data_IF_692846996918
#
_entry.id   IF_692846996918
#
_cell.length_a   1.000
_cell.length_b   1.000
_cell.length_c   1.000
_cell.angle_alpha   90.00
_cell.angle_beta   90.00
_cell.angle_gamma   90.00
#
_symmetry.space_group_name_H-M   'P 1'
#
loop_
_entity.id
_entity.type
_entity.pdbx_description
1 polymer ?
#
# COMPACT_ATOMS: atom_id res chain seq x y z
N UNK A 1 6.62 37.06 -57.12
CA UNK A 1 6.78 38.54 -57.27
C UNK A 1 6.84 38.91 -55.79
N UNK A 2 7.58 39.45 -55.54
CA UNK A 2 7.50 40.11 -53.95
C UNK A 2 8.29 41.21 -53.59
N UNK A 3 7.64 42.58 -53.49
CA UNK A 3 8.28 43.69 -53.47
C UNK A 3 9.10 43.86 -52.15
N UNK A 4 9.96 44.88 -52.02
CA UNK A 4 10.89 45.17 -51.03
C UNK A 4 10.15 45.45 -50.07
N UNK A 5 9.75 44.74 -48.77
CA UNK A 5 8.98 44.94 -47.42
C UNK A 5 9.28 46.43 -46.94
N UNK A 6 8.07 47.01 -46.91
CA UNK A 6 8.12 48.41 -46.10
C UNK A 6 8.69 48.25 -45.03
N UNK A 7 8.86 49.35 -44.39
CA UNK A 7 9.64 49.46 -42.88
C UNK A 7 7.65 49.02 -41.76
N UNK A 8 7.14 49.15 -42.38
CA UNK A 8 5.62 48.71 -41.34
C UNK A 8 5.20 47.58 -41.74
N UNK A 9 6.00 47.12 -42.68
CA UNK A 9 5.86 45.05 -42.65
C UNK A 9 6.62 44.57 -42.36
N UNK A 10 8.09 44.85 -41.89
CA UNK A 10 9.22 44.10 -41.82
C UNK A 10 8.52 44.57 -40.07
N UNK A 11 8.01 45.78 -39.36
CA UNK A 11 7.96 45.73 -38.18
C UNK A 11 6.88 44.78 -37.44
N UNK A 12 6.01 44.72 -38.43
CA UNK A 12 4.77 43.71 -38.38
C UNK A 12 5.09 41.97 -38.41
N UNK A 13 5.79 41.80 -39.44
CA UNK A 13 6.70 40.62 -39.22
C UNK A 13 7.52 40.54 -37.96
N UNK A 14 8.12 41.51 -37.36
CA UNK A 14 8.99 41.31 -36.15
C UNK A 14 7.99 41.05 -35.07
N UNK A 15 7.08 41.73 -34.73
CA UNK A 15 5.74 40.96 -33.43
C UNK A 15 5.16 39.90 -34.14
N UNK A 16 5.16 39.49 -34.82
CA UNK A 16 4.63 38.04 -35.64
C UNK A 16 5.22 37.55 -35.09
N UNK A 17 6.36 37.08 -35.09
CA UNK A 17 7.42 36.39 -34.90
C UNK A 17 8.04 36.69 -33.55
N UNK A 18 8.02 37.39 -32.72
CA UNK A 18 8.19 37.96 -31.16
C UNK A 18 7.14 37.26 -30.76
N UNK A 19 5.65 37.40 -30.91
CA UNK A 19 4.83 36.77 -30.12
C UNK A 19 4.07 35.39 -30.59
N UNK A 20 5.12 34.47 -31.14
CA UNK A 20 5.28 33.64 -31.77
C UNK A 20 6.80 32.35 -31.00
N UNK A 21 7.08 32.23 -29.91
CA UNK A 21 8.06 32.08 -29.62
C UNK A 21 8.64 30.61 -29.34
N UNK A 22 7.34 29.79 -29.93
CA UNK A 22 7.40 28.21 -29.66
C UNK A 22 7.55 28.06 -31.29
N UNK A 23 7.31 28.25 -32.13
CA UNK A 23 7.49 28.49 -33.31
C UNK A 23 9.18 29.07 -34.05
N UNK A 24 9.19 30.15 -33.58
CA UNK A 24 10.20 30.91 -33.77
C UNK A 24 11.62 31.15 -32.59
N UNK A 25 12.48 31.29 -32.51
CA UNK A 25 13.74 31.41 -31.22
C UNK A 25 14.57 32.30 -31.72
N UNK A 26 14.74 32.99 -30.98
CA UNK A 26 15.46 34.65 -30.78
C UNK A 26 16.88 34.41 -31.07
N UNK A 27 17.98 34.27 -31.83
CA UNK A 27 19.51 34.06 -31.40
C UNK A 27 20.24 35.56 -31.44
N UNK A 28 19.98 36.24 -32.19
CA UNK A 28 20.38 37.64 -31.93
C UNK A 28 19.09 38.59 -32.15
N UNK A 29 19.44 40.37 -31.43
CA UNK A 29 18.91 41.53 -31.53
C UNK A 29 18.11 41.40 -33.21
N UNK A 30 16.75 40.96 -33.59
CA UNK A 30 16.53 41.36 -34.81
C UNK A 30 16.44 39.91 -35.82
N UNK A 31 17.19 38.53 -35.04
CA UNK A 31 17.49 37.57 -35.68
C UNK A 31 16.48 36.48 -35.21
N UNK A 32 15.62 36.07 -36.20
CA UNK A 32 14.70 34.57 -35.40
C UNK A 32 15.10 33.16 -35.99
N UNK A 33 14.74 32.25 -35.63
CA UNK A 33 15.35 30.58 -36.61
C UNK A 33 14.32 30.09 -36.25
N UNK A 34 13.37 29.22 -36.93
CA UNK A 34 12.23 28.34 -36.95
C UNK A 34 12.85 27.23 -36.13
N UNK A 35 11.80 26.91 -34.99
CA UNK A 35 12.35 25.69 -34.28
C UNK A 35 12.37 24.82 -35.11
N UNK A 36 13.39 23.59 -34.33
CA UNK A 36 13.66 22.56 -35.31
C UNK A 36 12.01 21.37 -34.86
N UNK A 37 11.88 21.00 -36.25
CA UNK A 37 10.69 19.59 -35.93
C UNK A 37 10.18 18.94 -35.01
N UNK A 38 11.23 18.16 -34.36
CA UNK A 38 11.25 17.88 -32.58
C UNK A 38 11.39 19.07 -31.80
N UNK A 39 12.11 20.04 -31.56
CA UNK A 39 11.48 20.89 -30.44
C UNK A 39 10.18 21.51 -30.57
N UNK A 40 9.55 21.72 -31.46
CA UNK A 40 8.27 21.96 -32.06
C UNK A 40 7.40 20.88 -31.89
N UNK A 41 7.30 20.13 -31.84
CA UNK A 41 6.61 18.77 -32.00
C UNK A 41 6.47 18.81 -29.96
N UNK A 42 7.57 19.20 -29.53
CA UNK A 42 7.66 18.36 -28.04
C UNK A 42 7.33 20.31 -27.17
N UNK A 43 7.50 21.53 -27.65
CA UNK A 43 6.97 22.33 -27.39
C UNK A 43 4.74 21.82 -27.21
N UNK A 44 4.70 21.72 -27.99
CA UNK A 44 2.97 22.29 -28.40
C UNK A 44 2.71 20.34 -27.88
N UNK A 45 2.99 19.78 -27.53
CA UNK A 45 2.46 18.63 -26.79
C UNK A 45 2.65 18.96 -25.42
N UNK A 46 3.68 19.61 -24.92
CA UNK A 46 3.71 20.58 -23.65
C UNK A 46 2.86 21.13 -23.30
N UNK A 47 2.05 22.46 -24.48
CA UNK A 47 1.33 23.09 -24.28
C UNK A 47 -0.51 22.88 -24.23
N UNK A 48 -0.23 21.55 -24.78
CA UNK A 48 -1.34 21.01 -24.89
C UNK A 48 -1.68 19.94 -23.33
N UNK A 49 -0.46 19.60 -23.10
CA UNK A 49 -0.93 18.46 -21.50
C UNK A 49 -1.11 19.58 -20.47
N UNK A 50 -0.45 21.22 -20.64
CA UNK A 50 -0.03 22.05 -19.72
C UNK A 50 -2.15 22.58 -19.72
N UNK A 51 -2.42 22.68 -20.55
CA UNK A 51 -4.47 23.14 -20.61
C UNK A 51 -5.11 21.74 -21.01
N UNK A 52 -5.07 20.71 -21.06
CA UNK A 52 -5.54 19.33 -20.38
C UNK A 52 -5.92 19.71 -18.93
N UNK A 53 -4.04 19.64 -18.15
CA UNK A 53 -3.88 20.02 -16.22
C UNK A 53 -4.81 21.36 -16.60
N UNK A 54 -4.73 22.67 -16.88
CA UNK A 54 -5.57 23.44 -16.55
C UNK A 54 -7.05 23.27 -16.48
N UNK A 55 -7.30 22.36 -17.50
CA UNK A 55 -8.90 22.35 -17.89
C UNK A 55 -9.56 21.23 -16.58
N UNK A 56 -8.58 20.06 -16.62
CA UNK A 56 -9.00 19.12 -15.26
C UNK A 56 -8.86 19.74 -13.61
N UNK A 57 -8.01 20.89 -13.58
CA UNK A 57 -8.12 21.21 -12.41
C UNK A 57 -9.56 22.52 -12.13
N UNK A 58 -9.98 23.30 -13.11
CA UNK A 58 -10.85 23.91 -13.09
C UNK A 58 -12.22 23.26 -12.88
N UNK A 59 -12.27 22.27 -13.63
CA UNK A 59 -13.27 20.91 -13.35
C UNK A 59 -13.43 20.16 -11.77
N UNK A 60 -12.62 20.29 -11.67
CA UNK A 60 -12.15 19.60 -10.07
C UNK A 60 -12.45 20.58 -8.85
N UNK A 61 -12.17 22.27 -9.15
CA UNK A 61 -12.17 23.19 -8.28
C UNK A 61 -13.61 23.27 -8.14
N UNK A 62 -14.74 23.49 -9.71
CA UNK A 62 -16.07 23.50 -9.03
C UNK A 62 -16.86 22.09 -8.73
N UNK A 63 -16.14 20.91 -8.93
CA UNK A 63 -16.52 20.13 -8.08
C UNK A 63 -17.00 19.94 -6.82
N UNK A 64 -15.13 20.51 -6.46
CA UNK A 64 -14.66 20.37 -4.80
C UNK A 64 -15.46 22.03 -4.50
N UNK A 65 -15.57 22.65 -4.79
CA UNK A 65 -16.89 23.85 -4.35
C UNK A 65 -18.27 23.16 -4.14
N UNK A 66 -18.94 22.24 -5.23
CA UNK A 66 -20.07 21.71 -4.74
C UNK A 66 -20.06 20.42 -4.13
N UNK A 67 -19.11 20.47 -3.33
CA UNK A 67 -19.03 19.11 -2.18
C UNK A 67 -19.05 17.98 -2.63
N UNK A 68 -17.94 17.92 -4.20
CA UNK A 68 -17.65 16.96 -4.57
C UNK A 68 -16.39 16.02 -4.44
N UNK A 69 -15.73 15.17 -4.29
CA UNK A 69 -14.79 15.15 -4.76
C UNK A 69 -14.42 14.19 -6.09
N UNK A 70 -13.85 14.82 -7.17
CA UNK A 70 -12.58 14.36 -8.26
C UNK A 70 -12.41 12.33 -7.68
N UNK A 71 -12.58 11.51 -8.52
CA UNK A 71 -12.25 10.46 -8.87
C UNK A 71 -10.69 10.35 -8.89
N UNK A 72 -10.42 11.04 -9.78
CA UNK A 72 -8.91 11.22 -9.87
C UNK A 72 -7.82 11.40 -8.43
N UNK A 73 -8.87 12.66 -7.71
CA UNK A 73 -8.26 13.18 -6.68
C UNK A 73 -8.18 12.09 -5.47
N UNK A 74 -9.81 10.89 -5.51
CA UNK A 74 -9.57 10.23 -4.31
C UNK A 74 -8.43 9.09 -4.96
N UNK A 75 -7.87 8.40 -5.78
CA UNK A 75 -6.36 7.84 -5.84
C UNK A 75 -5.45 8.53 -5.41
N UNK A 76 -5.35 9.72 -5.10
CA UNK A 76 -4.23 10.74 -4.59
C UNK A 76 -4.34 11.49 -3.34
N UNK A 77 -5.60 10.91 -2.82
CA UNK A 77 -6.07 11.43 -0.93
C UNK A 77 -4.83 10.74 -0.56
N UNK A 78 -4.36 9.62 0.12
CA UNK A 78 -3.04 9.70 1.03
C UNK A 78 -2.13 10.32 0.76
N UNK A 79 -1.35 10.25 -0.35
CA UNK A 79 -0.32 11.44 -0.69
C UNK A 79 -0.93 13.01 -0.11
N UNK A 80 -2.14 13.15 -0.47
CA UNK A 80 -2.18 14.63 -0.20
C UNK A 80 -2.74 14.62 1.08
N UNK A 81 -3.25 14.06 2.08
CA UNK A 81 -3.59 13.69 3.25
C UNK A 81 -2.10 13.76 4.32
N UNK A 82 -1.47 13.40 3.99
CA UNK A 82 -0.35 12.88 4.88
C UNK A 82 1.20 12.98 4.13
N UNK A 83 1.43 12.81 3.12
CA UNK A 83 2.68 13.60 2.71
C UNK A 83 2.48 14.28 1.33
N UNK A 84 1.96 15.33 1.67
CA UNK A 84 1.73 16.43 0.37
C UNK A 84 2.94 16.95 -0.22
N UNK A 85 2.83 16.34 -1.70
CA UNK A 85 3.90 17.45 -2.65
C UNK A 85 3.17 18.68 -3.26
N UNK A 86 4.11 19.39 -3.19
CA UNK A 86 3.41 21.15 -3.48
C UNK A 86 3.54 20.98 -4.82
N UNK A 87 4.35 19.80 -5.92
CA UNK A 87 4.48 20.41 -7.32
C UNK A 87 3.30 19.64 -7.80
N UNK A 88 2.96 18.83 -7.26
CA UNK A 88 1.67 17.93 -7.91
C UNK A 88 0.44 18.95 -8.39
N UNK A 89 -0.35 18.09 -8.95
CA UNK A 89 -1.68 19.45 -9.68
C UNK A 89 -3.06 18.79 -8.47
N UNK A 90 -2.58 17.83 -7.99
CA UNK A 90 -3.33 17.30 -7.07
C UNK A 90 -3.20 18.28 -5.69
N UNK A 91 -2.24 18.57 -5.18
CA UNK A 91 -2.28 19.90 -4.37
C UNK A 91 -2.45 21.07 -4.94
N UNK A 92 -1.87 21.49 -5.79
CA UNK A 92 -2.14 22.55 -5.98
C UNK A 92 -3.51 22.86 -6.64
N UNK A 93 -4.59 22.03 -6.84
CA UNK A 93 -6.00 21.99 -7.06
C UNK A 93 -6.38 21.69 -5.94
N UNK A 94 -6.05 21.80 -4.96
CA UNK A 94 -6.54 21.57 -3.01
C UNK A 94 -6.28 22.70 -2.71
N UNK A 95 -5.40 22.92 -2.37
CA UNK A 95 -4.80 24.40 -2.01
C UNK A 95 -5.53 25.70 -2.94
N UNK A 96 -5.58 25.71 -4.10
CA UNK A 96 -6.73 26.45 -4.77
C UNK A 96 -7.78 26.76 -4.17
N UNK A 97 -8.82 25.32 -4.03
CA UNK A 97 -9.90 25.17 -3.39
C UNK A 97 -10.10 25.61 -1.82
N UNK A 98 -9.12 25.50 -1.11
CA UNK A 98 -8.69 25.75 0.43
C UNK A 98 -8.56 27.32 0.04
N UNK A 99 -8.15 28.05 -0.74
CA UNK A 99 -8.29 29.42 -0.64
C UNK A 99 -9.57 30.25 -0.84
N UNK A 100 -10.03 29.30 -1.94
CA UNK A 100 -11.45 29.98 -2.58
C UNK A 100 -12.45 29.80 -1.14
N UNK A 101 -12.97 28.87 -0.60
CA UNK A 101 -13.54 27.99 0.18
C UNK A 101 -13.10 28.69 1.89
N UNK A 102 -12.12 29.19 2.22
CA UNK A 102 -11.61 29.65 3.29
C UNK A 102 -11.74 28.41 4.39
N UNK A 103 -11.38 27.33 3.73
CA UNK A 103 -11.21 26.36 4.55
C UNK A 103 -9.78 25.76 4.36
N UNK A 104 -9.34 24.75 6.14
CA UNK A 104 -8.29 24.33 4.99
C UNK A 104 -8.80 22.92 4.00
N UNK A 105 -7.15 22.74 3.74
CA UNK A 105 -7.53 21.24 3.09
C UNK A 105 -8.25 20.05 3.84
N UNK A 106 -8.21 19.82 4.40
CA UNK A 106 -8.89 18.55 5.10
C UNK A 106 -10.09 19.11 5.90
N UNK A 107 -10.66 20.33 5.94
CA UNK A 107 -11.90 20.57 6.18
C UNK A 107 -12.78 20.73 4.19
N UNK A 108 -12.00 20.76 3.36
CA UNK A 108 -12.36 21.03 2.13
C UNK A 108 -12.62 19.78 1.71
N UNK A 109 -11.83 18.82 1.81
CA UNK A 109 -12.17 16.70 1.82
C UNK A 109 -13.06 16.70 2.40
N UNK A 110 -13.09 16.63 4.02
CA UNK A 110 -14.47 16.66 4.79
C UNK A 110 -15.36 17.06 4.64
N UNK A 111 -15.36 18.03 3.99
CA UNK A 111 -16.90 18.48 3.26
C UNK A 111 -17.29 17.80 1.83
N UNK A 112 -16.38 17.27 1.35
CA UNK A 112 -16.89 16.71 0.44
C UNK A 112 -17.19 15.24 0.47
N UNK A 113 -17.21 14.49 1.40
CA UNK A 113 -16.89 13.34 2.17
C UNK A 113 -15.93 12.47 1.78
N UNK A 114 -14.84 12.86 1.49
CA UNK A 114 -13.14 12.29 1.05
C UNK A 114 -12.63 11.46 2.55
N UNK A 115 -13.01 12.33 3.46
CA UNK A 115 -12.77 11.88 4.80
C UNK A 115 -14.03 11.35 5.91
N UNK A 116 -14.01 10.19 5.98
CA UNK A 116 -15.22 9.48 6.96
C UNK A 116 -15.26 10.01 8.24
N UNK A 117 -14.44 10.86 8.81
CA UNK A 117 -14.60 11.65 9.81
C UNK A 117 -13.23 11.45 10.66
N UNK A 118 -13.10 11.70 11.85
CA UNK A 118 -11.76 12.19 12.47
C UNK A 118 -11.49 10.79 12.61
N UNK A 119 -11.89 9.18 12.97
CA UNK A 119 -11.12 8.08 12.92
C UNK A 119 -10.86 7.68 11.48
N UNK A 120 -11.62 7.90 10.89
CA UNK A 120 -10.51 7.62 9.54
C UNK A 120 -9.60 8.16 9.04
N UNK A 121 -9.68 9.62 9.37
CA UNK A 121 -8.79 10.70 9.27
C UNK A 121 -7.76 9.90 10.34
N UNK A 122 -7.04 9.24 11.32
CA UNK A 122 -6.45 9.11 12.26
C UNK A 122 -6.12 7.85 12.00
N UNK A 123 -6.78 6.64 11.53
CA UNK A 123 -6.74 5.69 10.87
C UNK A 123 -5.71 5.94 9.49
N UNK A 124 -5.88 5.78 8.94
CA UNK A 124 -5.44 6.20 7.09
C UNK A 124 -4.18 6.72 7.27
N UNK A 125 -3.63 7.78 8.44
CA UNK A 125 -2.85 8.44 8.51
C UNK A 125 -1.73 7.42 9.11
N UNK A 126 -2.04 6.44 10.45
CA UNK A 126 -1.39 5.49 10.69
C UNK A 126 -0.99 4.21 9.94
N UNK A 127 -1.84 4.05 9.26
CA UNK A 127 -1.82 3.12 7.80
C UNK A 127 -0.85 3.32 6.38
N UNK A 128 -0.94 4.90 6.15
CA UNK A 128 0.06 5.29 5.10
C UNK A 128 1.09 5.33 5.92
N UNK A 129 1.90 5.38 6.98
CA UNK A 129 2.89 5.63 7.55
C UNK A 129 3.68 4.78 8.23
N UNK A 130 2.71 3.35 8.80
CA UNK A 130 3.61 2.26 8.99
C UNK A 130 3.28 1.00 8.27
N UNK A 131 2.09 0.95 7.28
CA UNK A 131 2.01 -0.34 6.37
C UNK A 131 1.76 -0.03 4.69
N UNK A 132 2.10 0.74 4.80
CA UNK A 132 2.41 1.90 3.10
C UNK A 132 1.14 0.66 2.07
N UNK A 133 1.22 1.20 0.56
CA UNK A 133 0.61 -0.29 -0.08
C UNK A 133 1.10 -1.72 0.32
N UNK A 134 -0.19 -2.61 0.22
CA UNK A 134 0.65 -4.19 -0.01
C UNK A 134 0.94 -4.22 -1.45
N UNK A 135 1.99 -5.21 -1.28
CA UNK A 135 2.67 -5.55 -2.30
C UNK A 135 1.15 -6.54 -2.82
N UNK A 136 1.11 -6.13 -4.06
CA UNK A 136 0.03 -7.51 -4.84
C UNK A 136 0.59 -8.62 -4.19
N UNK A 137 -0.69 -9.88 -4.23
CA UNK A 137 -0.80 -11.48 -3.89
C UNK A 137 0.42 -11.70 -5.24
N UNK A 138 0.35 -11.52 -6.28
CA UNK A 138 1.06 -11.92 -7.17
C UNK A 138 2.80 -11.48 -6.66
N UNK A 139 3.41 -10.67 -6.33
CA UNK A 139 4.69 -10.29 -5.56
C UNK A 139 5.11 -11.87 -4.59
N UNK A 140 4.12 -13.01 -4.37
CA UNK A 140 4.76 -14.18 -3.56
C UNK A 140 4.27 -15.39 -4.22
N UNK A 141 5.59 -15.85 -4.44
CA UNK A 141 5.40 -17.36 -5.24
C UNK A 141 4.31 -18.09 -4.32
N UNK A 142 4.36 -19.28 -5.67
CA UNK A 142 3.70 -20.26 -4.83
C UNK A 142 3.97 -21.35 -3.66
N UNK A 143 3.20 -21.36 -2.77
CA UNK A 143 4.09 -22.19 -1.52
C UNK A 143 3.91 -23.56 -2.17
N UNK A 144 5.05 -24.27 -1.48
CA UNK A 144 4.85 -26.06 -2.23
C UNK A 144 4.77 -26.79 -1.07
N UNK A 145 4.15 -27.44 -1.43
CA UNK A 145 3.22 -28.18 -0.34
C UNK A 145 4.75 -29.58 0.23
N UNK A 146 5.20 -29.46 0.95
CA UNK A 146 6.25 -30.71 1.85
C UNK A 146 5.19 -31.49 2.43
N UNK A 147 5.63 -32.75 2.59
CA UNK A 147 4.82 -33.67 2.93
C UNK A 147 5.63 -34.11 4.45
N UNK A 148 5.00 -33.88 5.08
CA UNK A 148 5.33 -33.71 6.68
C UNK A 148 4.73 -35.12 7.67
N UNK A 149 5.29 -35.57 8.05
CA UNK A 149 4.48 -36.68 8.88
C UNK A 149 3.27 -36.35 9.81
N UNK A 150 2.33 -36.89 10.05
CA UNK A 150 1.09 -36.80 10.99
C UNK A 150 1.01 -37.16 12.02
N UNK A 151 0.57 -36.00 13.02
CA UNK A 151 0.71 -35.83 14.43
C UNK A 151 -0.88 -36.68 15.08
N UNK A 152 -0.49 -38.01 15.09
CA UNK A 152 -2.35 -38.93 15.39
C UNK A 152 -2.85 -38.64 17.13
N UNK A 153 -2.79 -37.95 17.65
CA UNK A 153 -2.92 -37.44 18.99
C UNK A 153 -3.90 -36.05 18.60
N UNK A 154 -5.16 -36.42 19.31
CA UNK A 154 -5.79 -35.13 19.35
C UNK A 154 -5.34 -33.85 19.81
N UNK A 155 -5.28 -32.60 18.84
CA UNK A 155 -4.87 -31.28 19.38
C UNK A 155 -5.90 -30.26 19.51
N UNK A 156 -5.96 -29.61 20.51
CA UNK A 156 -6.86 -28.30 20.91
C UNK A 156 -5.59 -27.02 20.91
N UNK A 157 -6.88 -26.05 20.27
CA UNK A 157 -6.33 -24.62 20.92
C UNK A 157 -6.96 -23.98 22.29
N UNK A 158 -6.55 -22.84 22.71
CA UNK A 158 -7.68 -22.48 23.72
C UNK A 158 -6.99 -20.89 23.24
N UNK A 159 -8.46 -19.83 22.62
CA UNK A 159 -8.40 -18.90 22.44
C UNK A 159 -10.01 -18.30 22.41
N UNK A 160 -10.16 -16.86 22.34
CA UNK A 160 -11.50 -16.35 22.37
C UNK A 160 -12.19 -16.25 20.89
N UNK A 161 -13.50 -16.59 21.54
CA UNK A 161 -14.13 -16.85 20.66
C UNK A 161 -13.90 -16.34 18.97
N UNK A 162 -13.73 -15.25 19.26
CA UNK A 162 -13.18 -14.14 17.70
C UNK A 162 -11.94 -14.33 17.31
N UNK A 163 -10.90 -14.88 17.67
CA UNK A 163 -9.61 -15.44 17.68
C UNK A 163 -9.96 -16.17 16.10
N UNK A 164 -8.98 -15.19 14.44
CA UNK A 164 -8.92 -15.78 13.63
C UNK A 164 -7.29 -16.43 13.17
N UNK A 165 -6.91 -16.12 13.74
CA UNK A 165 -5.37 -16.56 13.53
C UNK A 165 -4.63 -17.28 14.45
N UNK A 166 -5.05 -19.20 14.53
CA UNK A 166 -4.76 -19.93 15.94
C UNK A 166 -3.30 -20.03 15.69
N UNK A 167 -2.19 -19.48 16.37
CA UNK A 167 -0.77 -19.57 16.45
C UNK A 167 -0.32 -21.03 17.31
N UNK A 168 -0.95 -21.27 18.61
CA UNK A 168 -0.51 -22.36 19.14
C UNK A 168 -2.06 -23.39 19.48
N UNK A 169 -1.26 -24.36 19.89
CA UNK A 169 -2.43 -25.58 19.75
C UNK A 169 -1.54 -26.71 20.85
N UNK A 170 -2.35 -27.48 21.68
CA UNK A 170 -1.65 -28.61 22.32
C UNK A 170 -2.19 -29.80 22.56
N UNK A 171 -1.50 -30.79 22.81
CA UNK A 171 -1.89 -31.87 22.92
C UNK A 171 -1.61 -33.11 24.32
N UNK A 172 -1.71 -33.88 24.76
CA UNK A 172 -1.75 -34.68 26.05
C UNK A 172 -2.35 -35.92 25.93
N UNK A 173 -0.92 -36.78 26.02
CA UNK A 173 -1.07 -38.13 26.07
C UNK A 173 -0.30 -38.85 26.71
N UNK A 174 -0.94 -40.00 27.41
CA UNK A 174 -0.24 -40.92 28.51
C UNK A 174 1.06 -42.08 27.72
N UNK A 175 1.60 -41.63 28.17
CA UNK A 175 3.24 -42.40 27.83
C UNK A 175 3.48 -44.02 28.28
N UNK A 176 3.17 -43.49 29.78
CA UNK A 176 3.50 -44.97 30.73
C UNK A 176 2.88 -44.20 31.73
N UNK A 177 2.53 -45.61 32.69
CA UNK A 177 2.81 -44.91 34.37
C UNK A 177 3.00 -43.73 35.02
N UNK A 178 3.86 -43.35 34.78
CA UNK A 178 4.96 -42.33 34.94
C UNK A 178 4.80 -41.11 34.64
N UNK A 179 4.45 -41.06 33.17
CA UNK A 179 5.10 -39.76 31.73
C UNK A 179 4.06 -39.55 31.19
N UNK A 180 3.35 -38.15 30.80
CA UNK A 180 2.27 -37.49 29.93
C UNK A 180 3.67 -37.40 29.12
N UNK A 181 3.04 -37.25 27.97
CA UNK A 181 3.48 -36.30 26.49
C UNK A 181 2.60 -34.95 26.78
N UNK A 182 3.43 -33.58 26.62
CA UNK A 182 2.77 -32.68 26.10
C UNK A 182 3.34 -32.14 25.21
N UNK A 183 2.28 -31.75 24.04
CA UNK A 183 2.69 -31.39 22.73
C UNK A 183 2.25 -29.87 23.17
N UNK A 184 3.03 -28.90 22.09
CA UNK A 184 2.65 -27.54 21.98
C UNK A 184 3.56 -27.66 21.16
N UNK A 185 2.35 -26.98 19.98
CA UNK A 185 2.58 -26.96 18.35
C UNK A 185 1.85 -25.57 17.96
N UNK A 186 3.45 -25.15 17.50
CA UNK A 186 3.17 -23.89 16.96
C UNK A 186 2.86 -23.55 15.46
N UNK A 187 1.87 -22.88 14.86
CA UNK A 187 1.78 -22.23 13.87
C UNK A 187 3.08 -21.85 12.99
N UNK A 188 3.34 -22.43 11.59
CA UNK A 188 5.03 -22.39 11.04
C UNK A 188 4.76 -21.37 9.96
N UNK A 189 4.45 -20.41 9.66
CA UNK A 189 4.64 -19.48 8.45
C UNK A 189 5.83 -19.35 7.69
N UNK A 190 6.56 -19.54 8.46
CA UNK A 190 8.26 -19.24 8.38
C UNK A 190 8.46 -20.47 6.97
N UNK A 191 7.68 -21.31 7.50
CA UNK A 191 7.84 -22.74 6.17
C UNK A 191 7.66 -22.34 4.98
N UNK A 192 6.50 -21.26 4.96
CA UNK A 192 6.06 -21.34 3.28
C UNK A 192 7.00 -20.32 2.39
N UNK A 193 7.92 -19.34 3.07
CA UNK A 193 8.06 -18.02 2.43
C UNK A 193 9.97 -18.29 3.27
N UNK A 194 10.85 -18.27 2.63
CA UNK A 194 12.41 -17.87 3.36
C UNK A 194 12.53 -16.85 3.73
N UNK A 195 13.36 -16.85 4.82
CA UNK A 195 13.80 -15.19 5.78
C UNK A 195 14.55 -14.19 4.75
N UNK A 196 14.92 -14.24 3.30
CA UNK A 196 15.61 -13.74 2.09
C UNK A 196 14.38 -13.07 1.33
N UNK A 197 13.50 -13.41 1.58
CA UNK A 197 11.79 -13.37 0.73
C UNK A 197 11.63 -11.90 0.47
N UNK A 198 10.70 -11.49 0.12
CA UNK A 198 10.30 -9.95 -0.28
C UNK A 198 9.06 -10.10 0.57
N UNK A 199 8.31 -11.38 1.52
CA UNK A 199 7.44 -11.73 2.26
C UNK A 199 7.87 -11.18 3.80
N UNK A 200 9.73 -11.48 3.91
CA UNK A 200 10.07 -12.02 5.32
C UNK A 200 10.52 -10.15 5.63
N UNK A 201 10.52 -9.49 4.31
CA UNK A 201 11.12 -8.03 4.54
C UNK A 201 9.76 -7.80 4.91
N UNK A 202 8.27 -7.45 4.43
CA UNK A 202 7.43 -6.54 4.48
C UNK A 202 7.24 -7.34 6.00
N UNK A 203 7.00 -8.83 6.07
CA UNK A 203 6.78 -8.92 7.82
C UNK A 203 7.71 -8.41 9.06
N UNK A 204 8.77 -8.23 8.45
CA UNK A 204 9.71 -7.78 9.23
C UNK A 204 9.75 -6.00 9.59
N UNK A 205 9.14 -5.32 8.15
CA UNK A 205 8.63 -3.99 8.37
C UNK A 205 7.67 -3.78 9.30
N UNK A 206 6.41 -4.78 8.63
CA UNK A 206 4.65 -4.51 9.90
C UNK A 206 5.48 -4.74 11.13
N UNK A 207 6.41 -5.78 11.78
CA UNK A 207 6.65 -5.87 13.00
C UNK A 207 5.61 -6.93 13.77
N UNK A 208 4.44 -6.25 13.86
CA UNK A 208 3.03 -7.56 14.30
C UNK A 208 2.05 -7.36 13.72
N UNK A 209 1.05 -7.96 14.22
CA UNK A 209 -0.21 -7.79 13.95
C UNK A 209 -1.02 -6.36 14.62
N UNK A 210 -1.83 -5.73 14.17
CA UNK A 210 -2.04 -4.66 15.09
C UNK A 210 -3.91 -4.43 15.47
N UNK A 211 -4.14 -4.65 16.69
CA UNK A 211 -5.61 -5.07 16.79
C UNK A 211 -5.95 -3.56 17.32
N UNK A 212 -7.06 -3.64 16.71
CA UNK A 212 -7.91 -2.12 17.37
C UNK A 212 -9.50 -2.90 17.53
N UNK A 213 -9.91 -2.10 18.51
CA UNK A 213 -11.86 -2.80 18.62
C UNK A 213 -12.48 -2.26 17.10
N UNK A 214 -12.91 -3.64 16.62
CA UNK A 214 -13.44 -3.72 15.66
C UNK A 214 -12.87 -3.87 14.25
N UNK A 215 -11.33 -4.32 14.35
CA UNK A 215 -10.55 -3.83 13.23
C UNK A 215 -9.26 -4.56 13.24
N UNK A 216 -8.58 -5.03 12.75
CA UNK A 216 -7.41 -5.75 13.01
C UNK A 216 -6.07 -5.17 11.21
N UNK A 217 -5.16 -5.04 11.62
CA UNK A 217 -3.96 -5.03 10.59
C UNK A 217 -2.81 -6.25 10.57
N UNK A 218 -3.14 -7.26 9.94
CA UNK A 218 -2.49 -8.69 9.71
C UNK A 218 -0.92 -8.36 9.30
N UNK A 219 0.00 -8.39 10.12
CA UNK A 219 1.23 -8.34 9.43
C UNK A 219 1.52 -9.84 8.54
N UNK A 220 0.59 -10.38 7.89
CA UNK A 220 0.66 -11.52 7.29
C UNK A 220 -0.72 -11.22 6.17
N UNK A 221 -0.26 -11.43 4.68
CA UNK A 221 -1.29 -11.69 3.75
C UNK A 221 -2.51 -12.88 4.18
N UNK A 222 -3.62 -12.51 4.10
CA UNK A 222 -4.64 -13.15 4.07
C UNK A 222 -4.84 -14.81 4.10
N UNK A 223 -3.72 -15.12 2.68
CA UNK A 223 -3.98 -16.16 2.27
C UNK A 223 -2.71 -17.03 2.70
N UNK A 224 -1.54 -16.53 3.49
CA UNK A 224 -0.83 -17.08 4.10
C UNK A 224 -1.33 -17.77 6.05
N UNK A 225 -1.83 -16.71 6.13
CA UNK A 225 -2.54 -16.82 7.25
C UNK A 225 -3.99 -18.26 7.40
N UNK A 226 -4.44 -18.00 6.18
CA UNK A 226 -5.08 -19.12 5.52
C UNK A 226 -4.89 -20.74 5.65
N UNK A 227 -3.78 -20.54 5.50
CA UNK A 227 -2.86 -21.84 5.42
C UNK A 227 -1.76 -22.31 6.53
N UNK A 228 -1.59 -21.33 7.48
CA UNK A 228 -1.18 -21.42 8.35
C UNK A 228 -1.62 -21.51 9.78
N UNK A 229 -2.82 -20.92 10.02
CA UNK A 229 -3.49 -20.72 10.99
C UNK A 229 -4.22 -22.61 11.23
N UNK A 230 -4.29 -22.76 13.21
CA UNK A 230 -4.41 -24.26 13.01
C UNK A 230 -5.71 -24.29 13.66
N UNK A 231 -6.66 -23.76 12.39
CA UNK A 231 -8.40 -23.71 12.76
C UNK A 231 -8.67 -25.59 13.07
N UNK A 232 -9.47 -25.47 13.68
CA UNK A 232 -10.19 -26.67 13.74
C UNK A 232 -10.78 -27.65 12.81
N UNK A 233 -9.99 -28.92 12.37
CA UNK A 233 -10.77 -29.82 11.31
C UNK A 233 -10.10 -29.75 10.48
N UNK A 234 -8.83 -28.54 10.25
CA UNK A 234 -7.59 -28.67 9.35
C UNK A 234 -6.28 -29.29 9.45
N UNK A 235 -6.14 -30.09 8.99
CA UNK A 235 -4.67 -30.36 8.73
C UNK A 235 -3.31 -29.65 8.42
N UNK A 236 -2.74 -29.02 9.19
CA UNK A 236 -1.80 -27.74 9.21
C UNK A 236 0.16 -28.44 9.88
N UNK A 237 0.80 -27.58 8.89
CA UNK A 237 2.09 -28.21 9.75
C UNK A 237 2.29 -27.03 10.67
N UNK A 238 3.08 -27.74 11.69
CA UNK A 238 3.34 -26.91 12.93
C UNK A 238 4.94 -27.00 13.32
N UNK A 239 5.12 -26.37 13.71
CA UNK A 239 6.14 -26.44 14.43
C UNK A 239 6.51 -26.99 16.18
N UNK A 240 6.67 -28.56 16.14
CA UNK A 240 5.92 -28.88 17.19
C UNK A 240 7.31 -29.08 18.45
N UNK A 241 7.15 -28.82 19.73
CA UNK A 241 7.74 -29.18 20.93
C UNK A 241 7.07 -30.31 21.30
N UNK A 242 7.66 -31.59 21.99
CA UNK A 242 7.10 -32.54 22.73
C UNK A 242 7.62 -32.48 23.71
N UNK A 243 7.42 -32.58 24.83
CA UNK A 243 7.75 -32.78 25.93
C UNK A 243 7.29 -34.37 27.26
N UNK A 244 7.88 -34.83 27.59
CA UNK A 244 7.92 -35.89 28.45
C UNK A 244 8.44 -35.08 29.90
N UNK A 245 7.25 -35.18 30.39
CA UNK A 245 6.89 -34.88 31.90
C UNK A 245 5.99 -35.69 32.73
N UNK A 246 7.04 -36.24 34.35
CA UNK A 246 6.56 -37.15 34.84
C UNK A 246 5.32 -36.36 35.76
N UNK A 247 4.51 -37.46 35.56
CA UNK A 247 3.23 -37.10 36.39
C UNK A 247 2.88 -36.45 38.01
N UNK A 248 4.17 -37.14 38.45
CA UNK A 248 3.88 -36.21 40.47
C UNK A 248 4.45 -35.33 40.08
N UNK A 249 5.49 -34.86 39.63
CA UNK A 249 6.63 -34.02 40.17
C UNK A 249 6.57 -32.82 39.15
N UNK A 250 5.55 -32.96 37.75
CA UNK A 250 5.77 -32.12 36.93
C UNK A 250 7.56 -31.93 36.36
N UNK A 251 8.18 -32.86 36.64
CA UNK A 251 9.36 -32.49 36.05
C UNK A 251 9.32 -32.81 34.04
N UNK A 252 9.90 -31.95 33.84
CA UNK A 252 10.51 -32.13 31.98
C UNK A 252 11.30 -33.43 32.04
N UNK A 253 11.61 -34.66 31.51
CA UNK A 253 12.62 -35.16 31.64
C UNK A 253 13.17 -35.58 30.02
N UNK A 254 12.64 -35.00 29.11
CA UNK A 254 12.95 -35.11 27.58
C UNK A 254 11.88 -34.06 26.87
N UNK A 255 12.74 -33.27 25.88
CA UNK A 255 11.98 -32.63 25.06
C UNK A 255 13.00 -32.77 23.46
N UNK A 256 11.61 -32.62 22.41
CA UNK A 256 12.42 -33.25 21.18
C UNK A 256 11.82 -31.82 20.54
N UNK A 257 12.47 -31.31 19.21
CA UNK A 257 11.52 -30.66 18.56
C UNK A 257 11.46 -31.06 16.70
N UNK A 258 10.29 -30.78 16.52
CA UNK A 258 9.79 -31.13 15.04
C UNK A 258 9.11 -30.75 14.07
N UNK A 259 9.42 -30.89 12.86
CA UNK A 259 8.22 -30.39 11.66
C UNK A 259 7.27 -31.59 11.52
N UNK A 260 5.98 -31.15 11.83
CA UNK A 260 4.86 -32.72 11.72
C UNK A 260 3.34 -31.59 10.77
N UNK A 261 2.53 -32.56 10.23
CA UNK A 261 1.01 -32.37 10.54
C UNK A 261 0.48 -32.69 11.73
N UNK A 262 -0.03 -31.30 12.21
CA UNK A 262 -1.69 -31.56 13.06
C UNK A 262 -2.55 -31.32 12.44
N UNK A 263 -3.73 -31.76 13.78
CA UNK A 263 -5.37 -32.03 12.96
C UNK A 263 -6.36 -31.97 14.78
#
# INVERSE_FOLDING_TARGET
QGHEPSVLEQVAVLFRLQAAPIYFHRRQRGHFRVAAPETLKAALAGLERRRLQDQQKAEALEALAAGHCPDWLIHELPALLYRPDKNTLAYKTLEAASSILKKSPAQVLAQCGAIGGSRAWHEGRFEFEYFGPWSTDSDFPAMEEQDWPCYEVPVFSIDDAFTTEIDDAFSLRELDQAHWEVGIHIAAPGLQFGPDSAMAEQARARLSTVYMPGRKIAMLPERVIARCSLDEGQERPALSLLLRVHKETLAVVERHSLIQRIR
#
